data_IF_117886804434
#
_entry.id   IF_117886804434
#
_cell.length_a   1.000
_cell.length_b   1.000
_cell.length_c   1.000
_cell.angle_alpha   90.00
_cell.angle_beta   90.00
_cell.angle_gamma   90.00
#
_symmetry.space_group_name_H-M   'P 1'
#
loop_
_entity.id
_entity.type
_entity.pdbx_description
1 polymer ?
#
# COMPACT_ATOMS: atom_id res chain seq x y z
N UNK A 1 -14.00 12.44 -33.75
CA UNK A 1 -12.95 11.33 -34.85
C UNK A 1 -13.53 10.29 -35.43
N UNK A 2 -13.75 10.28 -36.76
CA UNK A 2 -14.17 9.34 -37.63
C UNK A 2 -13.24 8.25 -38.26
N UNK A 3 -13.68 6.66 -37.73
CA UNK A 3 -12.59 5.72 -38.25
C UNK A 3 -11.91 5.68 -39.47
N UNK A 4 -13.54 5.96 -40.25
CA UNK A 4 -13.29 5.88 -41.88
C UNK A 4 -14.13 7.03 -42.27
N UNK A 5 -13.77 7.41 -43.24
CA UNK A 5 -14.89 8.38 -44.25
C UNK A 5 -16.17 7.55 -44.79
N UNK A 6 -16.70 7.97 -44.52
CA UNK A 6 -18.18 7.19 -45.62
C UNK A 6 -18.10 7.04 -47.06
N UNK A 7 -18.32 6.12 -47.78
CA UNK A 7 -18.64 6.03 -49.10
C UNK A 7 -19.01 6.89 -49.84
N UNK A 8 -19.74 8.23 -49.25
CA UNK A 8 -20.74 9.52 -49.70
C UNK A 8 -20.47 10.06 -48.69
N UNK A 9 -19.63 11.19 -48.94
CA UNK A 9 -19.87 12.03 -47.31
C UNK A 9 -20.92 13.32 -47.67
N UNK A 10 -21.39 13.30 -48.96
CA UNK A 10 -22.77 14.12 -48.82
C UNK A 10 -23.79 13.73 -48.53
N UNK A 11 -24.09 12.16 -48.03
CA UNK A 11 -25.66 11.62 -47.92
C UNK A 11 -25.49 12.28 -46.55
N UNK A 12 -26.99 12.20 -45.90
CA UNK A 12 -27.72 12.70 -44.44
C UNK A 12 -27.33 11.55 -43.99
N UNK A 13 -26.71 12.29 -42.79
CA UNK A 13 -26.63 11.10 -41.56
C UNK A 13 -27.62 10.96 -40.69
N UNK A 14 -27.83 10.39 -39.72
CA UNK A 14 -28.34 10.19 -38.45
C UNK A 14 -27.50 9.86 -37.54
N UNK A 15 -27.56 10.90 -36.80
CA UNK A 15 -26.75 11.41 -35.35
C UNK A 15 -27.54 11.20 -34.30
N UNK A 16 -27.36 9.51 -33.74
CA UNK A 16 -27.55 9.63 -32.23
C UNK A 16 -26.50 9.58 -31.42
N UNK A 17 -27.35 10.08 -30.16
CA UNK A 17 -26.31 10.38 -28.85
C UNK A 17 -27.16 9.11 -28.40
N UNK A 18 -26.19 8.51 -27.29
CA UNK A 18 -26.17 7.55 -26.72
C UNK A 18 -26.69 8.70 -25.07
N UNK A 19 -28.26 8.07 -24.89
CA UNK A 19 -28.88 8.81 -23.95
C UNK A 19 -28.21 8.83 -22.45
N UNK A 20 -27.82 7.46 -22.02
CA UNK A 20 -27.00 6.97 -20.71
C UNK A 20 -25.77 7.80 -20.52
N UNK A 21 -25.12 7.87 -21.68
CA UNK A 21 -23.89 8.44 -20.97
C UNK A 21 -24.29 9.90 -21.28
N UNK A 22 -25.17 10.40 -21.69
CA UNK A 22 -25.27 11.73 -22.21
C UNK A 22 -26.07 12.12 -20.70
N UNK A 23 -26.95 11.84 -20.49
CA UNK A 23 -28.05 11.33 -19.00
C UNK A 23 -26.58 11.87 -17.27
N UNK A 24 -25.94 10.82 -17.57
CA UNK A 24 -24.52 10.16 -16.64
C UNK A 24 -23.60 11.75 -16.80
N UNK A 25 -23.47 12.52 -18.25
CA UNK A 25 -22.21 13.19 -17.90
C UNK A 25 -23.14 14.80 -17.63
N UNK A 26 -24.80 14.93 -18.11
CA UNK A 26 -25.34 15.94 -17.46
C UNK A 26 -25.37 16.21 -15.89
N UNK A 27 -25.89 14.39 -15.11
CA UNK A 27 -26.00 14.65 -13.68
C UNK A 27 -24.34 15.29 -13.08
N UNK A 28 -23.21 14.52 -13.67
CA UNK A 28 -22.06 14.95 -12.87
C UNK A 28 -22.03 16.01 -13.19
N UNK A 29 -22.15 16.72 -14.07
CA UNK A 29 -21.97 18.35 -13.98
C UNK A 29 -22.44 19.07 -13.21
N UNK A 30 -24.00 19.13 -13.10
CA UNK A 30 -24.75 19.02 -12.56
C UNK A 30 -24.22 18.97 -11.31
N UNK A 31 -23.82 18.17 -10.42
CA UNK A 31 -23.10 18.13 -9.47
C UNK A 31 -22.21 18.79 -9.10
N UNK A 32 -20.89 18.96 -10.40
CA UNK A 32 -19.87 20.03 -10.52
C UNK A 32 -19.95 21.36 -9.50
N UNK A 33 -21.25 21.59 -10.33
CA UNK A 33 -22.09 22.83 -9.85
C UNK A 33 -22.57 23.54 -8.26
N UNK A 34 -22.74 22.06 -7.78
CA UNK A 34 -23.57 22.15 -6.33
C UNK A 34 -21.98 21.81 -5.73
N UNK A 35 -20.71 21.12 -6.15
CA UNK A 35 -19.83 20.89 -5.44
C UNK A 35 -19.00 22.26 -5.56
N UNK A 36 -19.12 23.03 -6.00
CA UNK A 36 -18.39 24.23 -6.15
C UNK A 36 -19.42 24.69 -5.00
N UNK A 37 -20.18 25.14 -5.17
CA UNK A 37 -21.46 25.45 -4.07
C UNK A 37 -21.02 25.15 -2.42
N UNK A 38 -20.76 23.99 -2.46
CA UNK A 38 -20.58 23.23 -1.25
C UNK A 38 -19.54 23.54 -0.61
N UNK A 39 -18.50 23.66 -1.57
CA UNK A 39 -16.92 23.95 -1.54
C UNK A 39 -17.00 25.11 -0.26
N UNK A 40 -17.58 26.14 -1.06
CA UNK A 40 -17.50 27.86 -0.92
C UNK A 40 -18.47 27.81 0.65
N UNK A 41 -19.05 26.70 0.86
CA UNK A 41 -20.15 27.05 2.12
C UNK A 41 -19.40 26.07 3.30
N UNK A 42 -18.35 25.42 2.96
CA UNK A 42 -17.57 25.27 4.05
C UNK A 42 -16.35 25.07 4.64
N UNK A 43 -15.77 25.77 3.34
CA UNK A 43 -13.97 26.25 3.35
C UNK A 43 -13.89 27.47 3.29
N UNK A 44 -14.82 28.17 2.72
CA UNK A 44 -15.10 29.62 2.92
C UNK A 44 -14.69 29.98 1.03
N UNK A 45 -15.17 31.46 0.88
CA UNK A 45 -14.81 31.98 -0.24
C UNK A 45 -14.04 32.15 -1.54
N UNK A 46 -12.67 32.12 -0.78
CA UNK A 46 -11.56 31.54 -1.53
C UNK A 46 -11.25 31.08 -2.17
N UNK A 47 -12.11 29.69 -2.18
CA UNK A 47 -12.67 28.47 -2.89
C UNK A 47 -12.50 29.21 -4.61
N UNK A 48 -11.76 28.66 -5.50
CA UNK A 48 -12.31 29.24 -6.82
C UNK A 48 -11.82 27.82 -7.83
N UNK A 49 -12.76 27.44 -9.09
CA UNK A 49 -12.52 26.53 -9.50
C UNK A 49 -11.04 26.68 -10.36
N UNK A 50 -10.49 25.87 -10.44
CA UNK A 50 -9.11 26.00 -11.18
C UNK A 50 -9.00 25.04 -12.44
N UNK A 51 -9.77 23.88 -12.33
CA UNK A 51 -10.31 22.85 -13.58
C UNK A 51 -11.21 22.49 -13.09
N UNK A 52 -11.97 21.85 -14.12
CA UNK A 52 -13.29 20.26 -14.21
C UNK A 52 -13.12 19.88 -14.95
N UNK A 53 -13.64 18.48 -15.03
CA UNK A 53 -13.51 16.95 -16.10
C UNK A 53 -14.56 16.26 -15.62
N UNK A 54 -15.54 16.41 -16.88
CA UNK A 54 -16.76 16.08 -16.35
C UNK A 54 -17.06 14.27 -17.56
N UNK A 55 -17.40 13.19 -17.22
CA UNK A 55 -17.68 12.32 -17.83
C UNK A 55 -19.13 11.93 -17.28
N UNK A 56 -19.22 10.59 -18.36
CA UNK A 56 -20.52 9.95 -17.91
C UNK A 56 -20.56 9.06 -16.42
N UNK A 57 -19.50 8.64 -16.09
CA UNK A 57 -19.04 8.26 -15.09
C UNK A 57 -18.13 8.59 -13.82
N UNK A 58 -17.76 9.68 -13.87
CA UNK A 58 -16.78 10.75 -12.83
C UNK A 58 -16.61 12.08 -13.38
N UNK A 59 -16.67 12.83 -12.05
CA UNK A 59 -16.60 13.93 -12.19
C UNK A 59 -15.16 14.37 -11.10
N UNK A 60 -14.23 15.62 -11.96
CA UNK A 60 -13.24 15.88 -11.13
C UNK A 60 -13.30 17.79 -11.12
N UNK A 61 -13.00 17.94 -9.76
CA UNK A 61 -12.96 19.51 -9.53
C UNK A 61 -11.60 19.81 -8.62
N UNK A 62 -11.31 20.52 -9.74
CA UNK A 62 -9.69 21.46 -8.90
C UNK A 62 -9.64 22.89 -8.72
N UNK A 63 -9.69 22.95 -7.18
CA UNK A 63 -9.53 23.91 -6.78
C UNK A 63 -8.75 24.89 -5.92
N UNK A 64 -8.96 26.02 -5.80
CA UNK A 64 -7.99 26.76 -4.60
C UNK A 64 -8.26 26.72 -3.11
N UNK A 65 -7.32 26.19 -2.66
CA UNK A 65 -7.49 25.44 -1.10
C UNK A 65 -5.66 25.36 -0.38
N UNK A 66 -5.44 25.59 0.58
CA UNK A 66 -3.67 25.40 0.86
C UNK A 66 -3.30 24.49 1.87
N UNK A 67 -4.56 23.96 2.43
CA UNK A 67 -4.48 23.16 3.56
C UNK A 67 -5.17 21.65 2.74
N UNK A 68 -5.00 20.30 3.25
CA UNK A 68 -5.59 18.98 2.84
C UNK A 68 -7.11 19.76 3.44
N UNK A 69 -8.10 18.97 2.80
CA UNK A 69 -9.39 19.00 3.42
C UNK A 69 -9.67 18.14 4.44
N UNK A 70 -10.11 17.82 5.15
CA UNK A 70 -10.57 17.33 6.66
C UNK A 70 -11.37 16.32 6.22
N UNK A 71 -11.50 14.93 6.72
CA UNK A 71 -12.25 14.07 6.18
C UNK A 71 -13.41 14.53 7.00
N UNK A 72 -13.99 15.44 8.12
CA UNK A 72 -14.96 16.04 8.30
C UNK A 72 -15.51 17.43 7.60
N UNK A 73 -14.92 17.52 7.05
CA UNK A 73 -15.07 18.81 6.00
C UNK A 73 -15.27 18.08 5.11
N UNK A 74 -15.01 17.25 4.34
CA UNK A 74 -15.46 15.92 3.17
C UNK A 74 -16.46 15.37 3.09
N UNK A 75 -16.88 15.48 4.78
CA UNK A 75 -18.44 15.09 4.94
C UNK A 75 -19.25 15.91 5.07
N UNK A 76 -19.00 17.08 5.52
CA UNK A 76 -19.94 18.23 5.47
C UNK A 76 -20.19 18.72 4.32
N UNK A 77 -18.95 19.18 3.25
CA UNK A 77 -19.59 18.82 1.61
C UNK A 77 -20.76 17.97 0.95
N UNK A 78 -20.17 16.44 1.06
CA UNK A 78 -21.06 15.71 0.46
C UNK A 78 -22.24 15.93 1.06
N UNK A 79 -22.29 16.16 2.76
CA UNK A 79 -23.96 15.48 2.88
C UNK A 79 -24.40 17.21 2.18
N UNK A 80 -24.03 18.50 2.30
CA UNK A 80 -24.76 19.56 1.71
C UNK A 80 -24.90 19.38 -0.08
N UNK A 81 -24.50 18.70 -0.30
CA UNK A 81 -24.34 18.41 -1.86
C UNK A 81 -25.78 17.38 -2.26
N UNK A 82 -25.64 16.49 -1.45
CA UNK A 82 -26.77 15.40 -1.81
C UNK A 82 -27.76 16.04 -0.52
N UNK A 83 -28.09 17.16 -0.13
CA UNK A 83 -28.79 17.73 0.63
C UNK A 83 -29.74 18.81 -0.18
N UNK A 84 -29.04 19.19 -1.63
CA UNK A 84 -29.32 20.15 -2.38
C UNK A 84 -30.04 18.95 -3.88
N UNK A 85 -29.25 17.60 -3.86
CA UNK A 85 -29.92 16.66 -4.51
C UNK A 85 -31.19 16.23 -4.38
N UNK A 86 -31.39 16.08 -2.65
CA UNK A 86 -32.77 15.74 -2.74
C UNK A 86 -34.15 16.63 -2.06
N UNK A 87 -33.61 18.11 -2.46
CA UNK A 87 -34.15 18.96 -2.92
C UNK A 87 -35.16 18.75 -4.00
N UNK A 88 -34.62 18.32 -4.75
CA UNK A 88 -35.38 17.98 -6.37
C UNK A 88 -35.62 19.92 -7.05
N UNK A 89 -34.60 20.30 -6.90
CA UNK A 89 -34.13 22.12 -7.83
C UNK A 89 -34.51 21.62 -9.21
N UNK A 90 -35.05 22.25 -9.35
CA UNK A 90 -35.15 22.37 -10.40
C UNK A 90 -34.20 23.75 -11.80
N UNK A 91 -33.66 23.04 -12.74
CA UNK A 91 -32.88 23.89 -13.98
C UNK A 91 -34.02 24.82 -14.11
N UNK A 92 -33.25 26.36 -14.06
CA UNK A 92 -33.26 27.42 -13.94
C UNK A 92 -32.52 27.99 -14.94
N UNK A 93 -32.80 28.33 -15.99
CA UNK A 93 -32.01 28.74 -17.02
C UNK A 93 -32.76 29.47 -18.12
N UNK A 94 -31.53 30.84 -18.07
CA UNK A 94 -31.49 32.04 -18.69
C UNK A 94 -30.43 31.90 -19.76
N UNK A 95 -31.08 31.64 -21.52
CA UNK A 95 -30.01 31.55 -21.99
C UNK A 95 -30.28 33.21 -22.67
N UNK A 96 -29.07 33.59 -23.58
CA UNK A 96 -28.79 34.67 -24.58
C UNK A 96 -28.86 36.38 -23.29
N UNK A 97 -28.76 35.93 -22.16
CA UNK A 97 -28.60 36.91 -21.23
C UNK A 97 -27.67 37.93 -21.17
N UNK A 98 -27.53 39.49 -21.36
CA UNK A 98 -26.46 40.35 -21.75
C UNK A 98 -25.41 40.17 -20.14
N UNK A 99 -24.36 40.25 -20.51
CA UNK A 99 -23.32 39.69 -19.32
C UNK A 99 -23.56 40.54 -18.74
N UNK A 100 -23.93 42.05 -17.79
CA UNK A 100 -24.00 42.73 -16.94
C UNK A 100 -25.68 42.59 -16.64
N UNK A 101 -26.47 42.14 -16.75
CA UNK A 101 -27.64 41.52 -16.26
C UNK A 101 -27.39 40.18 -15.95
N UNK A 102 -26.92 38.99 -16.11
CA UNK A 102 -26.10 37.95 -15.76
C UNK A 102 -25.32 38.05 -14.01
N UNK A 103 -25.00 39.14 -14.62
CA UNK A 103 -23.81 39.35 -12.93
C UNK A 103 -24.87 39.66 -11.86
N UNK A 104 -25.73 40.59 -12.35
CA UNK A 104 -27.27 40.80 -11.17
C UNK A 104 -28.10 39.78 -10.82
N UNK A 105 -28.26 38.86 -11.25
CA UNK A 105 -28.59 37.26 -11.13
C UNK A 105 -27.68 36.15 -10.02
N UNK A 106 -26.58 37.40 -9.88
CA UNK A 106 -25.41 36.27 -8.81
C UNK A 106 -25.32 35.31 -9.31
N UNK A 107 -24.62 35.15 -10.46
CA UNK A 107 -23.99 34.20 -11.50
C UNK A 107 -22.45 34.10 -11.56
N UNK A 108 -21.90 33.53 -10.87
CA UNK A 108 -20.44 33.25 -10.45
C UNK A 108 -19.89 32.91 -12.10
N UNK A 109 -18.54 33.80 -12.70
CA UNK A 109 -18.03 33.76 -13.79
C UNK A 109 -16.83 32.70 -13.55
N UNK A 110 -16.42 31.93 -13.98
CA UNK A 110 -15.45 31.46 -14.13
C UNK A 110 -14.00 31.78 -14.40
N UNK A 111 -12.89 31.71 -13.32
CA UNK A 111 -12.01 32.27 -13.66
C UNK A 111 -10.78 32.21 -14.87
N UNK A 112 -10.25 33.21 -15.58
CA UNK A 112 -9.47 33.05 -16.72
C UNK A 112 -10.40 32.50 -17.99
N UNK A 113 -11.51 32.84 -17.99
CA UNK A 113 -12.72 32.57 -19.21
C UNK A 113 -13.15 34.03 -19.74
N UNK A 114 -13.32 33.93 -21.13
CA UNK A 114 -14.01 35.00 -21.64
C UNK A 114 -15.09 34.63 -22.23
N UNK A 115 -16.02 35.72 -21.26
CA UNK A 115 -17.38 35.68 -22.11
C UNK A 115 -17.90 36.67 -23.05
N UNK A 116 -18.95 36.29 -24.02
CA UNK A 116 -18.95 37.28 -24.84
C UNK A 116 -20.26 38.46 -24.22
N UNK A 117 -20.86 39.28 -24.81
CA UNK A 117 -21.42 40.45 -24.83
C UNK A 117 -22.99 39.50 -24.05
N UNK A 118 -23.41 38.13 -24.46
CA UNK A 118 -24.28 37.59 -23.61
C UNK A 118 -23.80 36.01 -23.53
N UNK A 119 -24.36 35.47 -22.26
CA UNK A 119 -23.95 34.46 -21.88
C UNK A 119 -25.57 33.22 -21.75
N UNK A 120 -25.16 32.33 -21.35
CA UNK A 120 -26.36 31.42 -20.68
C UNK A 120 -26.08 31.29 -19.00
N UNK A 121 -26.69 31.36 -18.34
CA UNK A 121 -26.60 31.25 -16.54
C UNK A 121 -27.34 30.40 -16.51
N UNK A 122 -26.66 28.83 -15.46
CA UNK A 122 -27.71 28.20 -15.07
C UNK A 122 -27.78 27.89 -13.77
N UNK A 123 -28.72 27.84 -13.02
CA UNK A 123 -29.24 27.56 -11.47
C UNK A 123 -29.91 26.46 -10.79
N UNK A 124 -29.39 26.40 -9.42
CA UNK A 124 -30.22 25.28 -9.23
C UNK A 124 -29.92 25.78 -7.79
N UNK A 125 -31.35 26.20 -7.35
CA UNK A 125 -31.64 26.78 -5.96
C UNK A 125 -30.47 27.97 -5.77
N UNK A 126 -29.36 27.63 -4.70
CA UNK A 126 -28.60 28.58 -4.17
C UNK A 126 -27.34 28.33 -5.49
N UNK A 127 -27.36 27.19 -6.00
CA UNK A 127 -25.88 27.26 -7.26
C UNK A 127 -26.42 28.44 -8.23
N UNK A 128 -25.54 29.10 -8.44
CA UNK A 128 -25.50 30.06 -9.92
C UNK A 128 -24.58 30.40 -10.76
N UNK A 129 -23.93 29.96 -12.01
CA UNK A 129 -23.10 30.36 -12.57
C UNK A 129 -23.28 30.29 -13.75
N UNK A 130 -22.23 30.85 -14.71
CA UNK A 130 -22.34 31.03 -16.31
C UNK A 130 -21.56 29.24 -17.00
N UNK A 131 -22.37 28.80 -17.64
CA UNK A 131 -22.38 27.26 -17.92
C UNK A 131 -23.12 27.39 -19.39
N UNK A 132 -22.35 27.10 -20.13
CA UNK A 132 -23.05 26.32 -21.92
C UNK A 132 -22.70 24.68 -21.93
N UNK A 133 -22.22 23.93 -20.83
CA UNK A 133 -22.95 22.59 -20.54
C UNK A 133 -24.04 21.91 -20.42
N UNK A 134 -23.93 20.68 -20.43
CA UNK A 134 -25.28 19.54 -20.67
C UNK A 134 -25.58 19.68 -19.15
N UNK A 135 -26.93 19.85 -18.84
CA UNK A 135 -27.12 19.63 -17.06
C UNK A 135 -28.60 18.70 -17.45
N UNK A 136 -28.67 18.51 -15.96
CA UNK A 136 -30.22 17.67 -15.43
C UNK A 136 -31.15 18.45 -15.55
N UNK A 137 -32.50 18.02 -15.44
CA UNK A 137 -33.68 18.77 -15.47
C UNK A 137 -33.62 19.19 -13.83
N UNK A 138 -33.65 18.52 -13.18
CA UNK A 138 -33.34 19.08 -11.62
C UNK A 138 -32.46 18.23 -10.50
N UNK A 139 -31.93 18.87 -9.79
CA UNK A 139 -31.05 17.72 -9.06
C UNK A 139 -31.72 16.43 -8.59
N UNK A 140 -32.84 16.33 -8.29
CA UNK A 140 -33.22 14.59 -7.99
C UNK A 140 -32.39 13.99 -9.42
N UNK A 141 -32.49 14.20 -10.36
CA UNK A 141 -31.80 13.30 -11.60
C UNK A 141 -30.56 12.85 -11.06
N UNK A 142 -29.64 13.42 -10.47
CA UNK A 142 -28.25 13.28 -10.19
C UNK A 142 -28.43 11.95 -9.19
N UNK A 143 -28.79 11.95 -8.32
CA UNK A 143 -29.53 10.70 -7.68
C UNK A 143 -28.55 10.95 -6.17
N UNK A 144 -27.44 9.94 -5.99
CA UNK A 144 -26.47 10.06 -4.80
C UNK A 144 -25.50 10.81 -5.18
N UNK A 145 -24.68 11.45 -4.85
CA UNK A 145 -23.03 12.08 -4.65
C UNK A 145 -22.40 11.33 -3.94
N UNK A 146 -21.03 10.74 -4.27
CA UNK A 146 -19.98 10.87 -3.30
C UNK A 146 -18.92 10.98 -3.65
N UNK A 147 -18.15 12.00 -2.47
CA UNK A 147 -16.83 12.28 -3.09
C UNK A 147 -16.11 10.38 -2.92
N UNK A 148 -14.87 10.16 -3.83
CA UNK A 148 -13.68 9.06 -3.81
C UNK A 148 -12.89 9.19 -2.94
N UNK A 149 -12.30 10.61 -3.64
CA UNK A 149 -10.59 10.33 -3.46
C UNK A 149 -10.37 12.43 -3.00
N UNK A 150 -9.37 12.71 -2.03
CA UNK A 150 -9.41 14.46 -2.32
C UNK A 150 -7.37 14.35 -2.51
N UNK A 151 -6.86 14.96 -3.14
CA UNK A 151 -5.53 15.03 -3.40
C UNK A 151 -4.96 16.24 -3.88
N UNK A 152 -3.53 16.46 -3.60
CA UNK A 152 -3.38 17.73 -3.75
C UNK A 152 -2.60 17.26 -5.26
N UNK A 153 -2.94 18.25 -6.10
CA UNK A 153 -2.43 18.54 -7.75
C UNK A 153 -1.37 19.50 -7.99
N UNK A 154 -1.32 20.39 -7.16
CA UNK A 154 -0.30 21.44 -7.07
C UNK A 154 0.22 22.51 -5.79
N UNK A 155 0.95 23.18 -5.34
CA UNK A 155 0.74 24.43 -4.20
C UNK A 155 -0.08 25.29 -4.43
N UNK A 156 -1.21 24.92 -3.48
CA UNK A 156 -2.57 25.56 -2.79
C UNK A 156 -3.67 25.05 -4.10
N UNK A 157 -3.72 24.56 -4.80
CA UNK A 157 -4.79 23.50 -5.71
C UNK A 157 -5.11 22.23 -5.01
N UNK A 158 -6.25 22.26 -4.90
CA UNK A 158 -7.03 20.21 -4.33
C UNK A 158 -7.63 19.67 -5.38
N UNK A 159 -7.83 18.87 -5.29
CA UNK A 159 -8.86 18.02 -6.53
C UNK A 159 -9.36 17.05 -5.53
N UNK A 160 -10.94 17.22 -6.14
CA UNK A 160 -11.57 16.05 -5.39
C UNK A 160 -12.12 15.57 -7.08
N UNK A 161 -12.22 14.12 -6.45
CA UNK A 161 -12.89 13.46 -7.52
C UNK A 161 -14.26 13.15 -7.08
N UNK A 162 -15.50 11.99 -7.59
CA UNK A 162 -16.30 11.52 -7.33
C UNK A 162 -17.34 11.29 -7.88
N UNK A 163 -18.31 10.57 -7.72
CA UNK A 163 -19.26 9.73 -8.47
C UNK A 163 -20.51 10.27 -8.22
N UNK A 164 -21.55 10.20 -9.05
CA UNK A 164 -23.41 10.07 -9.03
C UNK A 164 -23.98 9.07 -9.39
N UNK A 165 -24.99 9.03 -8.93
CA UNK A 165 -26.43 7.96 -9.74
C UNK A 165 -25.70 6.39 -9.30
N UNK A 166 -25.82 5.93 -10.58
CA UNK A 166 -25.65 3.87 -11.25
C UNK A 166 -24.39 4.02 -10.61
N UNK A 167 -23.36 4.87 -10.92
CA UNK A 167 -21.75 5.04 -10.65
C UNK A 167 -21.69 4.52 -8.86
N UNK A 168 -22.46 5.26 -8.13
CA UNK A 168 -22.63 5.71 -6.41
C UNK A 168 -22.88 3.98 -6.11
N UNK A 169 -24.05 3.53 -6.72
CA UNK A 169 -25.03 2.06 -6.45
C UNK A 169 -23.49 1.05 -6.89
N UNK A 170 -22.97 1.09 -7.77
CA UNK A 170 -21.90 0.52 -7.98
C UNK A 170 -20.58 -0.03 -7.10
N UNK A 171 -20.55 1.24 -6.63
CA UNK A 171 -19.35 1.63 -5.62
C UNK A 171 -19.94 1.02 -4.53
N UNK A 172 -21.60 0.68 -3.92
CA UNK A 172 -22.05 0.55 -2.78
C UNK A 172 -21.80 -1.11 -3.19
N UNK A 173 -22.47 -1.70 -4.39
CA UNK A 173 -22.01 -3.50 -4.50
C UNK A 173 -20.69 -3.64 -4.24
N UNK A 174 -19.68 -2.99 -4.88
CA UNK A 174 -18.32 -3.49 -4.86
C UNK A 174 -17.69 -3.26 -3.07
N UNK A 175 -18.12 -2.34 -2.07
CA UNK A 175 -17.56 -2.24 -0.88
C UNK A 175 -18.76 -3.84 -0.02
N UNK A 176 -19.76 -3.76 -0.76
CA UNK A 176 -20.52 -4.75 0.15
C UNK A 176 -19.63 -6.42 0.02
N UNK A 177 -20.05 -6.66 -1.22
CA UNK A 177 -18.93 -7.76 -2.03
C UNK A 177 -17.48 -7.96 -1.15
N UNK A 178 -16.79 -7.11 -1.02
CA UNK A 178 -15.44 -6.79 -0.05
C UNK A 178 -16.22 -7.34 0.80
N UNK A 179 -16.50 -6.68 1.95
CA UNK A 179 -16.96 -7.03 3.31
C UNK A 179 -17.62 -8.13 3.39
N UNK A 180 -18.25 -8.64 2.70
CA UNK A 180 -18.67 -10.23 2.67
C UNK A 180 -17.65 -11.36 2.08
N UNK A 181 -17.18 -10.51 1.35
CA UNK A 181 -15.62 -11.94 1.02
C UNK A 181 -14.91 -11.78 2.39
N UNK A 182 -14.15 -11.05 3.11
CA UNK A 182 -14.02 -10.63 4.31
C UNK A 182 -14.64 -11.65 5.63
N UNK A 183 -15.94 -11.16 5.56
CA UNK A 183 -16.86 -12.01 6.39
C UNK A 183 -16.86 -13.50 6.39
N UNK A 184 -16.85 -13.88 5.15
CA UNK A 184 -16.48 -15.40 4.84
C UNK A 184 -15.28 -15.89 5.24
N UNK A 185 -14.43 -15.06 5.66
CA UNK A 185 -12.83 -15.42 5.79
C UNK A 185 -13.03 -15.95 7.48
N UNK A 186 -14.07 -14.80 8.47
CA UNK A 186 -13.99 -15.14 9.77
C UNK A 186 -15.62 -15.72 9.83
N UNK A 187 -15.81 -16.77 9.48
CA UNK A 187 -17.12 -17.81 9.67
C UNK A 187 -18.16 -16.79 9.36
N UNK A 188 -18.48 -15.86 9.01
CA UNK A 188 -19.68 -14.52 8.68
C UNK A 188 -19.79 -13.95 10.19
N UNK A 189 -19.03 -13.43 10.84
CA UNK A 189 -18.81 -13.10 12.31
C UNK A 189 -19.70 -11.43 12.03
N UNK A 190 -20.78 -11.59 13.19
CA UNK A 190 -20.98 -10.23 13.44
C UNK A 190 -20.56 -9.44 13.72
N UNK A 191 -19.59 -9.27 14.60
CA UNK A 191 -18.57 -8.62 15.05
C UNK A 191 -17.20 -8.91 14.13
N UNK A 192 -16.99 -8.56 13.38
CA UNK A 192 -15.81 -8.25 12.40
C UNK A 192 -14.46 -8.34 12.98
N UNK A 193 -14.66 -6.60 13.64
CA UNK A 193 -13.93 -5.83 14.17
C UNK A 193 -12.96 -6.79 15.47
N UNK A 194 -13.67 -7.06 16.16
CA UNK A 194 -13.11 -7.60 17.27
C UNK A 194 -12.76 -9.17 17.12
N UNK A 195 -13.57 -9.72 16.02
CA UNK A 195 -12.86 -11.31 15.83
C UNK A 195 -11.38 -11.07 15.24
N UNK A 196 -11.45 -9.68 14.21
CA UNK A 196 -9.72 -9.67 13.49
C UNK A 196 -8.94 -9.17 14.62
N UNK A 197 -9.36 -8.66 15.34
CA UNK A 197 -8.93 -7.63 16.63
C UNK A 197 -8.17 -9.22 17.19
N UNK A 198 -8.68 -9.99 17.34
CA UNK A 198 -8.12 -11.41 18.41
C UNK A 198 -7.49 -11.83 17.88
N UNK A 199 -7.53 -12.06 16.39
CA UNK A 199 -6.77 -13.07 15.46
C UNK A 199 -5.61 -12.27 15.72
N UNK A 200 -5.59 -10.76 15.61
CA UNK A 200 -3.93 -10.25 15.63
C UNK A 200 -3.05 -10.72 16.80
N UNK A 201 -4.10 -10.72 18.04
CA UNK A 201 -3.72 -10.69 19.05
C UNK A 201 -2.88 -12.02 19.57
N UNK A 202 -3.56 -13.13 19.21
CA UNK A 202 -3.52 -14.46 19.11
C UNK A 202 -1.97 -14.93 18.36
N UNK A 203 -2.29 -14.43 17.22
CA UNK A 203 -1.09 -14.07 16.14
C UNK A 203 0.10 -13.72 17.21
N UNK A 204 0.45 -12.68 17.27
CA UNK A 204 1.11 -12.66 18.27
C UNK A 204 1.64 -12.26 19.42
N UNK A 205 1.15 -13.31 20.22
CA UNK A 205 1.42 -14.02 21.22
C UNK A 205 2.02 -15.71 20.67
N UNK A 206 1.22 -16.47 20.08
CA UNK A 206 2.02 -17.03 19.08
C UNK A 206 3.94 -16.68 18.59
N UNK A 207 3.80 -15.99 18.13
CA UNK A 207 4.98 -15.68 17.46
C UNK A 207 6.05 -14.93 18.84
N UNK A 208 5.49 -14.86 20.15
CA UNK A 208 6.40 -14.83 20.90
C UNK A 208 6.72 -15.61 21.82
N UNK A 209 5.66 -16.68 21.74
CA UNK A 209 6.12 -17.94 22.00
C UNK A 209 7.05 -19.15 21.13
N UNK A 210 6.88 -18.76 19.71
CA UNK A 210 8.26 -19.37 18.55
C UNK A 210 9.47 -18.69 19.48
N UNK A 211 9.40 -17.30 19.60
CA UNK A 211 10.44 -17.07 19.87
C UNK A 211 11.12 -17.13 21.15
N UNK A 212 10.27 -17.48 22.32
CA UNK A 212 10.68 -18.08 23.76
C UNK A 212 11.22 -19.38 23.40
N UNK A 213 10.24 -20.48 22.32
CA UNK A 213 10.71 -22.04 22.20
C UNK A 213 12.22 -21.81 21.73
N UNK A 214 12.56 -21.54 20.25
CA UNK A 214 13.57 -21.16 19.98
C UNK A 214 14.73 -20.40 20.64
N UNK A 215 14.46 -19.18 21.46
CA UNK A 215 15.79 -18.98 22.48
C UNK A 215 16.02 -20.44 23.46
N UNK A 216 15.05 -20.99 24.00
CA UNK A 216 15.28 -22.12 25.18
C UNK A 216 16.40 -22.80 24.61
N UNK A 217 15.42 -23.59 23.20
CA UNK A 217 16.26 -24.55 22.51
C UNK A 217 17.79 -24.32 22.65
N UNK A 218 17.91 -23.30 21.96
CA UNK A 218 19.46 -22.79 21.76
C UNK A 218 20.37 -22.68 22.63
N UNK A 219 19.39 -22.40 24.33
CA UNK A 219 20.37 -22.10 25.80
C UNK A 219 20.55 -23.86 25.75
N UNK A 220 19.66 -24.30 25.41
CA UNK A 220 19.77 -26.39 25.73
C UNK A 220 20.56 -26.52 24.87
N UNK A 221 20.47 -26.55 23.56
CA UNK A 221 22.16 -26.72 22.60
C UNK A 221 23.23 -26.50 23.14
N UNK A 222 23.31 -24.86 23.12
CA UNK A 222 24.70 -24.67 24.24
C UNK A 222 24.97 -25.37 24.77
N UNK A 223 24.67 -25.45 25.70
CA UNK A 223 24.89 -26.48 27.13
C UNK A 223 25.34 -27.84 26.93
N UNK A 224 24.28 -28.46 26.14
CA UNK A 224 24.45 -29.68 25.38
C UNK A 224 26.08 -29.71 24.90
N UNK A 225 26.44 -28.83 23.75
CA UNK A 225 27.34 -29.00 23.47
C UNK A 225 28.69 -28.52 23.91
N UNK A 226 28.56 -28.31 24.96
CA UNK A 226 29.93 -27.37 25.66
C UNK A 226 30.08 -28.39 26.41
N UNK A 227 28.94 -29.68 27.12
CA UNK A 227 29.27 -31.00 27.90
C UNK A 227 29.82 -32.03 27.38
N UNK A 228 29.65 -31.79 26.04
CA UNK A 228 30.19 -32.87 24.71
C UNK A 228 31.58 -32.23 24.15
N UNK A 229 32.21 -31.29 24.20
CA UNK A 229 32.89 -30.35 23.75
C UNK A 229 34.34 -31.61 24.07
N UNK A 230 35.46 -31.52 22.64
CA UNK A 230 36.31 -32.33 22.95
C UNK A 230 37.54 -31.94 23.09
N UNK A 231 38.80 -32.09 24.25
CA UNK A 231 39.74 -31.40 24.31
C UNK A 231 40.61 -32.05 22.94
N UNK A 232 41.67 -31.24 22.09
CA UNK A 232 42.52 -31.29 21.37
C UNK A 232 43.58 -30.31 21.41
N UNK A 233 44.77 -31.10 22.00
CA UNK A 233 46.14 -30.11 22.13
C UNK A 233 45.92 -28.72 22.71
N UNK A 234 44.88 -28.79 24.01
CA UNK A 234 44.34 -27.30 24.79
C UNK A 234 43.07 -26.52 24.07
N UNK A 235 43.25 -27.27 23.35
CA UNK A 235 41.58 -26.67 22.27
C UNK A 235 40.40 -27.46 22.53
N UNK A 236 38.93 -25.97 23.06
CA UNK A 236 37.92 -27.01 23.06
C UNK A 236 37.32 -27.25 21.28
N UNK A 237 37.29 -27.93 21.06
CA UNK A 237 36.74 -28.57 19.81
C UNK A 237 35.28 -28.65 19.88
N UNK A 238 34.20 -28.34 19.58
CA UNK A 238 32.76 -28.59 18.92
C UNK A 238 32.15 -28.87 17.76
N UNK A 239 31.98 -30.38 17.50
CA UNK A 239 31.15 -30.52 16.17
C UNK A 239 29.89 -30.53 16.16
N UNK A 240 28.86 -30.26 15.23
CA UNK A 240 27.93 -30.82 15.88
C UNK A 240 26.46 -30.58 14.23
N UNK A 241 25.43 -31.43 14.40
CA UNK A 241 24.46 -30.81 13.25
C UNK A 241 23.33 -30.85 14.34
N UNK A 242 22.79 -29.82 14.44
CA UNK A 242 21.69 -28.98 14.81
C UNK A 242 20.89 -28.80 13.97
N UNK A 243 19.22 -28.98 14.35
CA UNK A 243 18.24 -28.82 13.75
C UNK A 243 17.54 -27.65 14.27
N UNK A 244 18.31 -26.15 13.77
CA UNK A 244 18.14 -24.79 14.28
C UNK A 244 17.66 -24.18 12.79
N UNK A 245 17.17 -23.58 13.09
CA UNK A 245 17.17 -22.33 11.45
C UNK A 245 18.22 -21.38 11.46
N UNK A 246 18.69 -21.02 10.16
CA UNK A 246 19.84 -20.27 10.34
C UNK A 246 20.07 -18.77 10.97
N UNK A 247 19.19 -18.40 11.57
CA UNK A 247 19.23 -17.21 12.74
C UNK A 247 19.41 -17.71 14.24
N UNK A 248 18.89 -19.14 14.39
CA UNK A 248 19.20 -19.39 16.10
C UNK A 248 20.49 -20.41 15.52
N UNK A 249 20.56 -20.50 14.66
CA UNK A 249 22.43 -21.17 14.89
C UNK A 249 23.49 -20.05 14.91
N UNK A 250 23.10 -19.13 14.36
CA UNK A 250 23.90 -17.92 14.40
C UNK A 250 24.27 -17.35 15.90
N UNK A 251 22.87 -17.41 16.91
CA UNK A 251 22.70 -17.02 18.17
C UNK A 251 23.57 -17.53 18.91
N UNK A 252 23.18 -19.63 18.70
CA UNK A 252 24.12 -20.54 19.53
C UNK A 252 25.36 -20.57 19.19
N UNK A 253 26.16 -19.69 17.87
CA UNK A 253 27.26 -19.82 17.58
C UNK A 253 27.90 -18.23 18.31
N UNK A 254 27.64 -17.56 18.41
CA UNK A 254 27.46 -16.07 19.65
C UNK A 254 27.50 -16.47 20.83
N UNK A 255 26.45 -17.52 21.82
CA UNK A 255 26.55 -17.65 22.87
C UNK A 255 27.39 -19.09 23.66
N UNK A 256 27.70 -19.76 22.40
CA UNK A 256 29.18 -20.62 22.49
C UNK A 256 30.26 -20.09 22.56
N UNK A 257 30.83 -18.72 21.80
CA UNK A 257 31.99 -18.29 22.09
C UNK A 257 31.75 -17.56 23.51
N UNK A 258 30.81 -16.79 23.56
CA UNK A 258 30.56 -15.85 24.95
C UNK A 258 30.87 -17.05 26.16
N UNK A 259 30.20 -18.05 26.08
CA UNK A 259 30.59 -19.08 26.92
C UNK A 259 31.98 -19.66 27.12
N UNK A 260 32.48 -19.89 26.12
CA UNK A 260 33.60 -20.49 26.04
C UNK A 260 34.68 -19.64 25.53
N UNK A 261 35.28 -18.12 26.43
CA UNK A 261 36.21 -16.93 25.74
C UNK A 261 37.62 -17.40 24.81
N UNK A 262 37.53 -18.42 25.45
CA UNK A 262 39.71 -18.98 25.52
C UNK A 262 39.48 -20.54 24.67
N UNK A 263 40.21 -20.68 23.97
CA UNK A 263 40.76 -22.30 23.59
C UNK A 263 39.14 -22.80 22.53
N UNK A 264 38.62 -21.92 21.99
CA UNK A 264 37.58 -22.41 21.23
C UNK A 264 37.22 -22.62 20.03
N UNK A 265 36.55 -23.94 19.22
CA UNK A 265 36.93 -24.14 18.16
C UNK A 265 35.30 -24.45 18.08
N UNK A 266 34.32 -24.04 17.15
CA UNK A 266 33.04 -24.72 17.41
C UNK A 266 32.83 -24.52 15.26
N UNK A 267 32.45 -25.55 15.31
CA UNK A 267 31.78 -25.69 13.86
C UNK A 267 30.50 -26.59 13.94
N UNK A 268 29.23 -25.91 13.96
CA UNK A 268 28.09 -26.48 14.28
C UNK A 268 27.50 -26.06 12.65
N UNK A 269 26.63 -27.42 12.17
CA UNK A 269 25.64 -27.29 10.71
C UNK A 269 24.35 -27.15 11.37
N UNK A 270 23.61 -26.63 10.21
CA UNK A 270 22.30 -26.82 10.33
C UNK A 270 21.50 -27.29 9.13
N UNK A 271 20.41 -27.81 8.98
CA UNK A 271 19.69 -28.06 7.83
C UNK A 271 18.37 -27.50 7.85
N UNK A 272 17.93 -26.47 7.16
CA UNK A 272 16.34 -25.81 7.44
C UNK A 272 16.54 -25.92 5.71
N UNK A 273 15.22 -26.56 5.78
CA UNK A 273 14.38 -26.71 4.34
C UNK A 273 15.13 -26.88 3.47
N UNK A 274 16.15 -28.28 3.51
CA UNK A 274 16.88 -29.26 2.56
C UNK A 274 18.22 -28.37 2.43
N UNK A 275 18.33 -27.32 3.16
CA UNK A 275 19.52 -26.38 2.36
C UNK A 275 20.37 -26.56 3.76
N UNK A 276 21.40 -27.06 3.40
CA UNK A 276 22.81 -27.20 4.63
C UNK A 276 23.26 -25.82 4.67
N UNK A 277 23.70 -25.47 5.89
CA UNK A 277 24.77 -24.41 6.48
C UNK A 277 25.82 -24.89 7.41
N UNK A 278 26.59 -24.55 7.02
CA UNK A 278 28.09 -24.66 8.04
C UNK A 278 27.89 -23.35 8.81
N UNK A 279 28.78 -23.31 10.24
CA UNK A 279 28.74 -22.47 10.26
C UNK A 279 30.45 -22.49 11.52
N UNK A 280 31.01 -21.53 11.35
CA UNK A 280 32.37 -21.77 12.19
C UNK A 280 32.15 -20.66 13.30
N UNK A 281 33.02 -21.13 14.73
CA UNK A 281 32.99 -19.80 14.97
C UNK A 281 34.46 -20.30 15.73
N UNK A 282 35.50 -19.06 16.50
CA UNK A 282 36.36 -19.75 17.35
C UNK A 282 36.40 -18.69 18.48
N UNK A 283 37.46 -18.67 19.47
CA UNK A 283 37.69 -17.53 20.32
C UNK A 283 38.81 -16.57 19.73
N UNK A 284 39.27 -15.20 20.42
CA UNK A 284 40.37 -14.70 19.82
C UNK A 284 41.52 -14.45 19.94
N UNK A 285 42.20 -15.64 20.71
CA UNK A 285 43.29 -15.70 21.22
C UNK A 285 43.55 -17.14 19.69
N UNK A 286 42.28 -18.16 19.37
CA UNK A 286 43.06 -18.62 18.07
C UNK A 286 43.12 -18.28 16.76
N UNK A 287 42.52 -16.85 16.93
CA UNK A 287 42.67 -15.95 15.74
C UNK A 287 44.03 -15.64 15.85
N UNK A 288 44.10 -14.54 17.07
CA UNK A 288 45.68 -13.96 17.27
C UNK A 288 46.78 -14.73 17.40
N UNK A 289 46.87 -15.65 18.23
CA UNK A 289 48.08 -16.83 18.55
C UNK A 289 48.01 -17.50 17.52
N UNK A 290 47.31 -18.36 16.81
CA UNK A 290 46.94 -19.17 15.80
C UNK A 290 47.02 -18.99 14.69
N UNK A 291 46.81 -17.96 14.17
CA UNK A 291 46.51 -16.91 13.16
C UNK A 291 45.27 -17.70 12.31
N UNK A 292 44.71 -18.47 12.74
CA UNK A 292 43.72 -18.89 12.29
C UNK A 292 42.42 -17.79 11.88
N UNK A 293 41.39 -18.27 10.38
CA UNK A 293 40.31 -17.33 10.09
C UNK A 293 39.50 -18.41 9.75
N UNK A 294 38.65 -18.01 10.46
CA UNK A 294 37.09 -18.49 10.54
C UNK A 294 36.11 -18.63 9.13
N UNK A 295 36.43 -17.10 8.23
CA UNK A 295 36.36 -17.24 6.78
C UNK A 295 36.93 -17.49 5.81
N UNK A 296 38.14 -17.89 6.26
CA UNK A 296 38.82 -18.81 5.15
C UNK A 296 38.91 -20.17 5.33
N UNK A 297 38.59 -20.73 6.27
CA UNK A 297 38.41 -22.07 6.81
C UNK A 297 36.71 -22.27 6.04
N UNK A 298 36.07 -21.58 6.17
CA UNK A 298 34.64 -22.06 5.77
C UNK A 298 34.03 -21.84 4.11
N UNK A 299 35.20 -20.77 3.49
CA UNK A 299 35.37 -20.62 2.27
C UNK A 299 36.04 -21.94 1.36
N UNK A 300 37.23 -22.71 2.41
CA UNK A 300 37.35 -23.90 1.49
C UNK A 300 36.39 -25.11 2.09
N UNK A 301 35.56 -24.96 2.87
CA UNK A 301 35.28 -26.10 3.51
C UNK A 301 33.57 -26.18 2.38
N UNK A 302 33.13 -25.00 2.58
CA UNK A 302 31.83 -24.52 1.65
C UNK A 302 31.52 -24.83 0.24
N UNK A 303 32.95 -25.69 -0.58
CA UNK A 303 33.08 -26.50 -1.86
C UNK A 303 32.61 -27.49 -1.68
N UNK A 304 32.64 -28.17 -0.62
CA UNK A 304 32.41 -29.66 -0.23
C UNK A 304 30.12 -29.76 -0.24
N UNK A 305 29.92 -29.06 0.21
CA UNK A 305 28.76 -28.42 0.49
C UNK A 305 27.84 -27.65 -1.14
N UNK A 306 28.41 -27.67 -2.08
CA UNK A 306 28.12 -26.99 -3.10
C UNK A 306 27.71 -25.37 -2.76
N UNK A 307 28.18 -24.85 -2.25
CA UNK A 307 28.14 -23.78 -1.33
C UNK A 307 29.24 -22.44 -1.53
N UNK A 308 29.20 -21.63 -0.93
CA UNK A 308 29.72 -19.99 -0.54
C UNK A 308 29.38 -19.52 0.83
N UNK A 309 30.56 -18.71 1.14
CA UNK A 309 29.57 -18.23 2.45
C UNK A 309 31.33 -17.27 2.41
N UNK A 310 31.42 -17.03 3.68
CA UNK A 310 32.79 -16.15 4.28
C UNK A 310 32.37 -15.61 5.64
N UNK A 311 32.80 -14.56 5.97
CA UNK A 311 32.71 -13.72 7.28
C UNK A 311 34.11 -13.13 8.11
N UNK A 312 33.85 -12.66 9.19
CA UNK A 312 35.14 -11.98 10.08
C UNK A 312 35.88 -13.36 10.48
N UNK A 313 37.24 -13.03 11.15
CA UNK A 313 37.91 -14.02 11.31
C UNK A 313 37.93 -14.84 12.59
N UNK A 314 37.18 -14.39 13.20
CA UNK A 314 36.48 -15.02 14.53
C UNK A 314 34.77 -16.16 14.44
N UNK A 315 34.38 -15.58 13.28
CA UNK A 315 32.90 -15.59 13.04
C UNK A 315 32.62 -16.02 11.28
N UNK A 316 32.59 -17.16 10.49
CA UNK A 316 31.77 -16.64 9.48
C UNK A 316 31.01 -18.50 8.80
N UNK A 317 30.50 -17.77 8.10
CA UNK A 317 28.31 -19.22 7.67
C UNK A 317 28.81 -19.25 6.16
N UNK A 318 28.83 -20.25 5.48
CA UNK A 318 28.49 -20.76 4.15
C UNK A 318 26.96 -21.92 4.06
N UNK A 319 26.63 -21.17 3.24
CA UNK A 319 25.28 -22.19 2.91
C UNK A 319 25.54 -22.60 1.41
N UNK A 320 24.86 -24.07 1.07
CA UNK A 320 25.19 -24.67 -0.06
C UNK A 320 23.68 -25.45 -0.62
N UNK A 321 24.04 -26.35 -1.25
CA UNK A 321 23.21 -27.22 -1.68
C UNK A 321 22.76 -28.70 -1.81
N UNK A 322 23.92 -29.54 -0.97
CA UNK A 322 24.66 -30.33 -1.35
C UNK A 322 24.81 -30.75 0.34
N UNK A 323 23.45 -31.28 0.94
CA UNK A 323 23.65 -32.11 2.56
C UNK A 323 24.56 -33.07 2.72
N UNK A 324 24.66 -34.00 2.02
CA UNK A 324 25.22 -34.88 2.13
C UNK A 324 27.19 -34.55 1.98
N UNK A 325 27.57 -33.63 1.65
CA UNK A 325 28.99 -33.10 2.08
C UNK A 325 29.05 -32.39 3.10
N UNK A 326 28.33 -32.15 4.38
CA UNK A 326 27.84 -31.34 6.02
C UNK A 326 29.02 -32.14 6.40
N UNK A 327 29.01 -33.26 6.56
CA UNK A 327 29.96 -34.42 7.33
C UNK A 327 31.84 -34.05 6.89
N UNK A 328 31.63 -34.13 5.74
CA UNK A 328 33.09 -33.80 5.24
C UNK A 328 33.51 -32.29 5.34
N UNK A 329 32.10 -31.46 5.35
CA UNK A 329 32.85 -29.73 5.20
C UNK A 329 33.69 -29.61 6.69
N UNK A 330 32.65 -30.28 7.91
CA UNK A 330 33.21 -30.19 9.02
C UNK A 330 34.81 -30.98 9.56
N UNK A 331 34.94 -32.19 8.94
CA UNK A 331 36.06 -32.62 8.57
C UNK A 331 37.04 -31.43 8.49
N UNK A 332 36.68 -31.21 7.30
CA UNK A 332 37.78 -30.37 6.26
C UNK A 332 37.98 -28.96 7.78
N UNK A 333 37.17 -28.23 7.86
CA UNK A 333 37.68 -27.29 8.83
C UNK A 333 38.26 -27.53 10.02
N UNK A 334 38.00 -28.51 10.78
CA UNK A 334 38.69 -28.87 12.06
C UNK A 334 40.36 -29.80 11.19
N UNK A 335 40.70 -30.09 10.25
CA UNK A 335 41.88 -30.36 9.32
C UNK A 335 42.25 -28.75 9.22
N UNK A 336 41.71 -28.21 8.60
CA UNK A 336 42.69 -26.50 8.52
C UNK A 336 42.84 -26.25 9.69
N UNK A 337 42.34 -26.02 10.54
CA UNK A 337 42.66 -26.11 12.32
C UNK A 337 43.95 -26.49 12.54
N UNK A 338 44.74 -27.01 11.89
CA UNK A 338 45.70 -27.73 12.06
C UNK A 338 46.22 -28.46 13.81
N UNK A 339 45.13 -28.66 14.46
CA UNK A 339 44.67 -28.89 16.08
C UNK A 339 45.33 -30.62 16.08
#
# INVERSE_FOLDING_TARGET
IVKALPKNPEADFMACVDVDAREGSAANHTATHLLDYALKQVLGDHVEQKGSFVSPTTLRFDFSHFTKVTDEELRKVERLVNDLIRQDLPLDEHRDTPFEEAKKLGAIALFGEKYGDKVRVVRFGPSCEFCGGIHAKSTGRIGMFKIINESSVAAGIRRIEAKTGKECEELMYNIEDVLKAIRGLFNNAKDLQGVIGKYIEEHDAMKKSIEQFQAAAVERTKNDLIAKAREVNGVKVITALVPLEPAAAKDLMYKLRQAVPSNLLAVVDSVAHEKPMLNVCMSDDLVKDHLLNAGQMVREAAKLIQGGGGGQPHFAQAGGKNVDGLSAAVDKVVELAQL
#
